data_IF_087489766058
#
_entry.id   IF_087489766058
#
_cell.length_a   1.000
_cell.length_b   1.000
_cell.length_c   1.000
_cell.angle_alpha   90.00
_cell.angle_beta   90.00
_cell.angle_gamma   90.00
#
_symmetry.space_group_name_H-M   'P 1'
#
loop_
_entity.id
_entity.type
_entity.pdbx_description
1 polymer ?
#
# COMPACT_ATOMS: atom_id res chain seq x y z
N UNK A 1 12.65 6.81 43.95
CA UNK A 1 13.52 6.33 43.83
C UNK A 1 13.68 5.51 45.51
N UNK A 2 13.29 5.31 46.11
CA UNK A 2 13.83 5.18 47.67
C UNK A 2 14.72 4.00 47.89
N UNK A 3 15.79 4.43 48.96
CA UNK A 3 16.62 3.99 49.21
C UNK A 3 16.48 2.57 50.36
N UNK A 4 15.97 1.61 49.65
CA UNK A 4 15.20 0.49 50.37
C UNK A 4 16.27 -0.44 50.16
N UNK A 5 17.66 -0.71 50.16
CA UNK A 5 18.49 -1.22 50.07
C UNK A 5 18.02 -2.95 51.20
N UNK A 6 17.65 -3.42 50.50
CA UNK A 6 16.94 -4.69 51.83
C UNK A 6 17.68 -5.25 52.12
N UNK A 7 18.29 -5.25 53.85
CA UNK A 7 18.74 -5.59 54.81
C UNK A 7 18.71 -6.40 55.77
N UNK A 8 17.57 -6.92 55.63
CA UNK A 8 16.90 -8.24 55.99
C UNK A 8 17.16 -9.68 56.26
N UNK A 9 17.88 -9.81 57.60
CA UNK A 9 18.61 -11.33 57.78
C UNK A 9 17.34 -11.89 58.45
N UNK A 10 17.25 -13.50 58.43
CA UNK A 10 16.49 -14.41 59.32
C UNK A 10 17.97 -15.09 59.37
N UNK A 11 17.96 -15.28 60.84
CA UNK A 11 19.02 -16.60 61.29
C UNK A 11 18.23 -17.05 62.09
N UNK A 12 18.16 -18.30 61.68
CA UNK A 12 17.60 -20.06 62.56
C UNK A 12 19.13 -20.68 63.17
N UNK A 13 18.68 -20.75 64.22
CA UNK A 13 19.76 -21.52 65.00
C UNK A 13 19.73 -21.87 66.49
N UNK A 14 18.79 -22.97 67.01
CA UNK A 14 18.24 -23.58 68.17
C UNK A 14 19.05 -22.82 69.65
N UNK A 15 20.34 -22.39 69.34
CA UNK A 15 21.50 -22.14 69.98
C UNK A 15 21.20 -20.48 70.85
N UNK A 16 20.53 -20.06 71.71
CA UNK A 16 20.29 -18.26 72.49
C UNK A 16 21.75 -17.45 71.94
N UNK A 17 22.60 -18.17 72.71
CA UNK A 17 24.00 -17.60 72.51
C UNK A 17 24.61 -17.22 71.08
N UNK A 18 24.33 -18.21 70.25
CA UNK A 18 25.03 -17.46 68.58
C UNK A 18 24.04 -16.89 68.10
N UNK A 19 22.43 -16.32 68.51
CA UNK A 19 22.02 -15.61 68.11
C UNK A 19 22.47 -13.64 69.01
N UNK A 20 22.96 -13.70 70.09
CA UNK A 20 23.19 -12.96 70.41
C UNK A 20 24.82 -12.08 70.39
N UNK A 21 25.23 -13.61 69.64
CA UNK A 21 26.80 -13.32 68.94
C UNK A 21 26.78 -12.77 67.61
N UNK A 22 25.75 -13.27 66.64
CA UNK A 22 25.23 -12.48 65.52
C UNK A 22 24.94 -11.40 65.60
N UNK A 23 23.76 -10.84 66.58
CA UNK A 23 23.25 -9.46 66.83
C UNK A 23 24.37 -8.45 67.37
N UNK A 24 25.89 -9.13 68.19
CA UNK A 24 26.88 -8.27 68.09
C UNK A 24 28.03 -7.77 66.78
N UNK A 25 27.90 -8.76 66.05
CA UNK A 25 28.23 -8.49 64.53
C UNK A 25 27.51 -7.95 63.69
N UNK A 26 26.32 -7.97 63.74
CA UNK A 26 25.47 -7.39 62.54
C UNK A 26 24.56 -6.14 63.25
N UNK A 27 24.54 -6.00 64.19
CA UNK A 27 23.82 -5.08 64.95
C UNK A 27 24.86 -4.42 66.28
N UNK A 28 25.65 -3.53 66.26
CA UNK A 28 26.72 -3.42 67.27
C UNK A 28 25.81 -2.19 67.78
N UNK A 29 25.93 -1.98 69.33
CA UNK A 29 25.21 -0.98 69.92
C UNK A 29 26.27 0.38 69.90
N UNK A 30 25.28 1.27 69.56
CA UNK A 30 25.56 2.62 68.87
C UNK A 30 26.22 3.65 69.91
N UNK A 31 26.53 3.10 71.14
CA UNK A 31 26.52 3.90 72.32
C UNK A 31 27.68 4.15 72.25
N UNK A 32 29.00 3.15 71.81
CA UNK A 32 30.36 2.86 71.95
C UNK A 32 30.82 4.43 70.65
N UNK A 33 30.80 4.80 69.52
CA UNK A 33 30.98 4.92 68.59
C UNK A 33 30.55 6.47 68.26
N UNK A 34 29.95 6.99 69.34
CA UNK A 34 29.49 8.26 68.82
C UNK A 34 30.41 9.69 69.77
N UNK A 35 30.76 9.09 70.75
CA UNK A 35 31.71 9.98 72.00
C UNK A 35 33.12 9.75 71.00
N UNK A 36 33.53 9.16 70.36
CA UNK A 36 34.87 8.87 69.87
C UNK A 36 34.93 9.02 68.52
N UNK A 37 33.73 9.39 67.53
CA UNK A 37 33.88 9.78 66.29
C UNK A 37 33.52 11.04 66.66
N UNK A 38 33.22 11.67 67.13
CA UNK A 38 33.03 13.14 67.57
C UNK A 38 34.40 13.99 68.26
N UNK A 39 35.00 13.29 69.21
CA UNK A 39 36.49 13.32 69.43
C UNK A 39 37.63 12.98 68.27
N UNK A 40 37.18 12.40 67.19
CA UNK A 40 38.22 12.19 66.39
C UNK A 40 37.88 13.21 65.24
N UNK A 41 36.67 13.31 64.95
CA UNK A 41 35.96 14.68 64.21
C UNK A 41 36.40 16.24 64.51
N UNK A 42 36.35 16.35 66.05
CA UNK A 42 37.41 17.63 66.49
C UNK A 42 38.68 17.34 66.52
N UNK A 43 39.34 16.77 66.23
CA UNK A 43 41.19 16.31 66.46
C UNK A 43 41.76 16.35 64.97
N UNK A 44 40.73 15.92 63.88
CA UNK A 44 41.61 15.53 62.60
C UNK A 44 40.74 16.13 61.44
N UNK A 45 39.32 16.61 61.52
CA UNK A 45 38.86 17.51 60.39
C UNK A 45 38.65 16.54 59.02
N UNK A 46 38.33 15.56 58.97
CA UNK A 46 37.97 14.66 58.04
C UNK A 46 36.20 14.50 58.21
N UNK A 47 35.88 14.67 57.22
CA UNK A 47 34.82 13.69 56.72
C UNK A 47 33.83 12.44 57.45
N UNK A 48 32.81 12.89 57.96
CA UNK A 48 32.03 12.06 58.73
C UNK A 48 32.23 10.81 58.04
N UNK A 49 32.72 9.64 59.07
CA UNK A 49 33.02 8.07 58.60
C UNK A 49 31.07 7.98 58.41
N UNK A 50 31.05 7.55 57.29
CA UNK A 50 29.81 6.78 55.98
C UNK A 50 29.61 5.69 57.44
N UNK A 51 27.86 6.69 58.04
CA UNK A 51 27.18 5.40 59.17
C UNK A 51 27.21 4.33 58.24
N UNK A 52 27.57 3.30 58.99
CA UNK A 52 27.42 1.78 58.20
C UNK A 52 26.12 1.05 57.98
N UNK A 53 25.38 1.11 56.85
CA UNK A 53 24.04 0.32 57.05
C UNK A 53 23.85 -0.62 57.76
N UNK A 54 22.83 -0.40 58.86
CA UNK A 54 22.63 -1.52 59.55
C UNK A 54 21.37 -2.40 59.26
N UNK A 55 22.14 -3.96 60.13
CA UNK A 55 21.36 -5.07 59.12
C UNK A 55 20.13 -5.29 60.09
N UNK A 56 18.67 -5.28 59.37
CA UNK A 56 18.00 -6.04 60.18
C UNK A 56 18.12 -7.39 60.58
N UNK A 57 18.32 -8.15 61.88
CA UNK A 57 18.23 -9.04 62.24
C UNK A 57 17.23 -10.09 62.75
N UNK A 58 16.01 -10.85 62.26
CA UNK A 58 15.21 -11.14 62.64
C UNK A 58 15.43 -12.61 63.48
N UNK A 59 15.32 -13.58 64.57
CA UNK A 59 15.72 -15.02 64.98
C UNK A 59 14.79 -15.61 65.39
N UNK A 60 14.88 -17.01 64.91
CA UNK A 60 14.37 -18.18 65.06
C UNK A 60 14.99 -19.22 65.26
N UNK A 61 14.37 -19.94 66.52
CA UNK A 61 14.89 -21.02 67.13
C UNK A 61 14.88 -22.27 66.65
N UNK A 62 14.37 -22.42 65.60
CA UNK A 62 13.94 -23.60 64.53
C UNK A 62 13.48 -23.46 63.21
N UNK A 63 13.37 -24.52 62.13
CA UNK A 63 13.20 -24.67 61.09
C UNK A 63 11.99 -23.94 60.84
N UNK A 64 10.90 -24.59 61.61
CA UNK A 64 9.71 -24.37 61.46
C UNK A 64 9.04 -22.91 61.50
N UNK A 65 9.87 -22.23 62.87
CA UNK A 65 9.52 -21.19 62.97
C UNK A 65 10.17 -20.16 62.19
N UNK A 66 11.26 -20.48 61.72
CA UNK A 66 11.46 -19.90 60.04
C UNK A 66 11.05 -19.66 59.21
N UNK A 67 10.62 -21.20 58.66
CA UNK A 67 9.63 -20.77 57.66
C UNK A 67 8.77 -20.10 57.73
N UNK A 68 7.70 -20.21 59.27
CA UNK A 68 6.95 -19.22 59.88
C UNK A 68 7.03 -17.71 59.31
N UNK A 69 8.23 -17.46 59.82
CA UNK A 69 8.77 -15.66 59.79
C UNK A 69 8.58 -15.38 58.35
N UNK A 70 9.55 -16.42 57.73
CA UNK A 70 9.35 -16.04 56.08
C UNK A 70 8.62 -15.90 55.28
N UNK A 71 7.21 -16.72 55.47
CA UNK A 71 6.14 -16.92 54.90
C UNK A 71 5.32 -15.50 55.28
N UNK A 72 5.25 -14.78 56.86
CA UNK A 72 4.89 -13.81 57.22
C UNK A 72 5.46 -12.24 56.56
N UNK A 73 6.90 -12.65 56.19
CA UNK A 73 7.67 -11.53 55.51
C UNK A 73 7.31 -11.21 53.89
N UNK A 74 7.32 -12.31 53.16
CA UNK A 74 6.34 -12.22 52.27
C UNK A 74 4.81 -11.92 51.96
N UNK A 75 4.21 -11.90 53.09
CA UNK A 75 2.75 -11.73 52.88
C UNK A 75 2.72 -9.91 53.30
N UNK A 76 4.00 -9.58 54.15
CA UNK A 76 4.16 -8.26 54.26
C UNK A 76 4.14 -7.76 53.58
N UNK A 77 4.77 -8.02 52.28
CA UNK A 77 5.88 -7.53 51.39
C UNK A 77 7.15 -7.24 51.65
N UNK A 78 7.59 -7.91 52.90
CA UNK A 78 9.09 -7.43 53.39
C UNK A 78 9.62 -8.32 53.12
N UNK A 79 10.24 -9.14 51.89
CA UNK A 79 11.48 -10.41 52.03
C UNK A 79 12.49 -10.36 52.78
N UNK A 80 13.04 -11.26 53.08
CA UNK A 80 14.25 -11.43 53.91
C UNK A 80 15.52 -11.45 52.52
N UNK A 81 16.37 -10.92 52.06
CA UNK A 81 17.46 -11.08 51.62
C UNK A 81 18.36 -11.95 51.65
N UNK A 82 18.08 -12.67 53.02
CA UNK A 82 19.67 -13.48 53.33
C UNK A 82 19.03 -14.03 54.91
N UNK A 83 19.16 -15.78 54.65
CA UNK A 83 19.21 -16.63 55.85
C UNK A 83 20.29 -17.22 56.43
N UNK A 84 20.82 -17.18 57.79
CA UNK A 84 21.88 -17.60 58.40
C UNK A 84 21.03 -19.06 58.82
N UNK A 85 21.63 -20.06 58.42
CA UNK A 85 20.62 -21.12 59.05
C UNK A 85 21.59 -22.56 59.58
N UNK A 86 21.43 -22.59 60.61
CA UNK A 86 22.47 -23.76 61.60
C UNK A 86 21.97 -25.24 61.27
N UNK A 87 23.18 -25.80 60.92
CA UNK A 87 22.49 -27.32 60.05
C UNK A 87 22.10 -28.22 61.10
N UNK A 88 22.44 -28.45 62.39
CA UNK A 88 22.01 -29.03 63.25
C UNK A 88 20.82 -28.72 64.72
N UNK A 89 19.66 -28.92 64.54
CA UNK A 89 18.75 -28.31 65.48
C UNK A 89 18.15 -29.88 65.25
N UNK A 90 18.21 -30.06 67.23
CA UNK A 90 17.87 -31.28 67.39
C UNK A 90 16.22 -31.31 67.97
N UNK A 91 15.68 -30.66 67.88
CA UNK A 91 14.30 -30.65 68.66
C UNK A 91 13.52 -29.36 66.82
N UNK A 92 13.62 -30.29 66.11
CA UNK A 92 12.86 -30.20 64.90
C UNK A 92 13.38 -30.58 63.29
N UNK A 93 13.31 -29.53 62.45
CA UNK A 93 13.95 -30.02 61.45
C UNK A 93 15.57 -29.45 61.55
N UNK A 94 15.98 -30.34 60.68
CA UNK A 94 17.50 -29.93 60.39
C UNK A 94 17.74 -28.88 59.54
N UNK A 95 18.83 -28.14 59.47
CA UNK A 95 19.41 -26.96 58.94
C UNK A 95 18.94 -27.43 57.14
N UNK A 96 19.53 -28.28 56.35
CA UNK A 96 18.98 -28.68 55.31
C UNK A 96 17.90 -29.01 54.64
N UNK A 97 16.69 -29.51 55.69
CA UNK A 97 15.16 -29.49 55.62
C UNK A 97 14.44 -28.20 55.28
N UNK A 98 15.39 -27.27 56.65
CA UNK A 98 14.65 -26.15 56.58
C UNK A 98 15.14 -25.24 55.34
N UNK A 99 16.48 -25.27 54.79
CA UNK A 99 16.76 -24.52 53.59
C UNK A 99 16.04 -25.06 52.22
N UNK A 100 15.16 -26.47 52.15
CA UNK A 100 14.53 -26.97 50.94
C UNK A 100 13.14 -26.16 50.73
N UNK A 101 12.62 -25.68 51.97
CA UNK A 101 11.03 -25.22 52.35
C UNK A 101 11.41 -23.96 52.07
N UNK A 102 12.56 -23.26 52.62
CA UNK A 102 12.81 -22.04 52.27
C UNK A 102 12.77 -21.30 50.99
N UNK A 103 13.39 -21.87 50.01
CA UNK A 103 13.77 -21.46 48.69
C UNK A 103 12.19 -22.18 48.05
N UNK A 104 11.29 -23.56 48.46
CA UNK A 104 10.18 -23.71 47.54
C UNK A 104 9.13 -22.03 48.03
N UNK A 105 9.48 -21.25 48.79
CA UNK A 105 8.67 -20.68 49.44
C UNK A 105 9.36 -19.05 48.91
N UNK A 106 10.40 -18.79 48.67
CA UNK A 106 11.44 -17.98 47.93
C UNK A 106 12.37 -18.47 47.69
N UNK A 107 12.72 -18.61 46.22
CA UNK A 107 13.86 -18.99 45.64
C UNK A 107 14.90 -18.09 45.38
N UNK A 108 14.59 -16.64 45.71
CA UNK A 108 15.49 -15.86 45.60
C UNK A 108 16.46 -15.27 47.05
N UNK A 109 15.83 -16.10 47.87
CA UNK A 109 16.34 -15.72 49.44
C UNK A 109 17.94 -16.08 49.28
N UNK A 110 18.87 -15.99 49.47
CA UNK A 110 20.55 -16.12 49.90
C UNK A 110 20.28 -16.65 51.57
N UNK A 111 21.16 -18.02 51.13
CA UNK A 111 21.60 -18.95 52.39
C UNK A 111 22.51 -19.38 52.51
N UNK A 112 23.31 -18.89 54.15
CA UNK A 112 24.74 -19.15 54.57
C UNK A 112 24.49 -20.36 55.44
N UNK A 113 24.81 -21.27 55.25
CA UNK A 113 25.21 -22.80 55.86
C UNK A 113 25.86 -22.43 57.24
N UNK A 114 25.36 -22.82 59.01
CA UNK A 114 26.21 -22.27 59.87
C UNK A 114 26.24 -23.88 59.97
N UNK A 115 27.77 -24.52 60.23
CA UNK A 115 28.38 -25.96 60.50
C UNK A 115 28.96 -25.96 61.07
N UNK A 116 29.16 -27.25 62.00
CA UNK A 116 30.44 -27.55 62.38
C UNK A 116 31.55 -28.95 62.05
N UNK A 117 32.33 -28.88 62.25
CA UNK A 117 33.23 -29.71 61.41
C UNK A 117 32.85 -31.20 61.21
N UNK A 118 31.76 -31.77 61.80
CA UNK A 118 31.29 -33.10 62.03
C UNK A 118 30.02 -33.37 61.38
N UNK A 119 29.11 -32.67 60.95
CA UNK A 119 28.05 -32.76 60.77
C UNK A 119 27.46 -33.32 59.52
N UNK A 120 27.76 -33.19 58.76
CA UNK A 120 27.59 -33.85 57.05
C UNK A 120 28.77 -34.11 56.14
N UNK A 121 28.80 -34.61 55.20
CA UNK A 121 29.76 -34.44 53.70
C UNK A 121 28.98 -33.58 53.25
N UNK A 122 29.87 -32.64 52.88
CA UNK A 122 29.62 -31.58 51.89
C UNK A 122 28.89 -32.14 50.40
N UNK A 123 29.63 -33.08 49.50
CA UNK A 123 28.58 -33.52 48.12
C UNK A 123 27.32 -33.75 48.65
N UNK A 124 27.00 -34.64 49.79
CA UNK A 124 25.45 -34.90 50.37
C UNK A 124 24.48 -33.79 50.18
N UNK A 125 25.07 -32.76 50.75
CA UNK A 125 24.11 -31.61 51.27
C UNK A 125 24.31 -30.80 49.89
N UNK A 126 25.20 -30.51 49.43
CA UNK A 126 24.96 -29.78 47.45
C UNK A 126 24.21 -30.28 46.67
N UNK A 127 24.23 -32.31 46.82
CA UNK A 127 23.52 -32.81 45.80
C UNK A 127 22.24 -33.00 46.14
N UNK A 128 21.73 -32.84 47.74
CA UNK A 128 20.59 -32.80 48.09
C UNK A 128 19.91 -31.42 48.04
N UNK A 129 21.01 -30.41 48.12
CA UNK A 129 19.98 -29.23 47.67
C UNK A 129 20.20 -28.33 46.03
N UNK A 130 20.51 -29.13 45.19
CA UNK A 130 20.76 -28.91 43.68
C UNK A 130 21.59 -27.09 43.49
N UNK A 131 21.78 -26.60 44.14
CA UNK A 131 22.01 -25.15 44.86
C UNK A 131 23.82 -24.69 44.59
N UNK A 132 24.20 -25.03 43.60
CA UNK A 132 26.08 -24.58 43.77
C UNK A 132 26.20 -23.22 43.81
N UNK A 133 25.17 -22.26 43.14
CA UNK A 133 25.64 -21.15 43.06
C UNK A 133 25.20 -20.00 44.24
N UNK A 134 24.35 -20.77 45.34
CA UNK A 134 23.33 -19.90 46.15
C UNK A 134 23.53 -19.90 47.96
N UNK A 135 24.55 -21.34 47.92
CA UNK A 135 24.95 -21.85 49.29
C UNK A 135 26.37 -21.52 49.10
N UNK A 136 26.63 -20.31 50.26
CA UNK A 136 27.89 -19.77 51.20
C UNK A 136 27.88 -20.69 52.41
N UNK A 137 28.65 -21.29 52.99
CA UNK A 137 28.93 -21.82 54.41
C UNK A 137 30.05 -21.31 54.82
N UNK A 138 29.40 -21.14 56.47
CA UNK A 138 30.53 -20.55 57.41
C UNK A 138 30.86 -21.21 58.57
N UNK A 139 31.86 -21.88 58.94
CA UNK A 139 32.11 -22.35 59.86
C UNK A 139 32.16 -22.14 61.16
N UNK A 140 31.89 -23.01 62.35
CA UNK A 140 31.61 -22.10 63.69
C UNK A 140 33.40 -23.18 64.31
N UNK A 141 33.43 -21.81 65.44
CA UNK A 141 33.33 -20.71 65.90
C UNK A 141 33.39 -19.58 64.36
N UNK A 142 32.66 -18.93 64.80
CA UNK A 142 32.23 -17.48 63.76
C UNK A 142 33.15 -16.46 64.05
N UNK A 143 34.02 -15.93 62.74
CA UNK A 143 34.58 -15.00 62.41
C UNK A 143 33.56 -13.40 61.96
N UNK A 144 33.79 -12.54 62.99
CA UNK A 144 33.18 -11.60 62.83
C UNK A 144 33.41 -10.45 61.46
N UNK A 145 34.35 -10.85 60.97
CA UNK A 145 34.75 -10.15 59.51
C UNK A 145 34.14 -11.33 58.79
N UNK A 146 33.83 -12.39 58.70
CA UNK A 146 33.47 -13.27 57.82
C UNK A 146 32.33 -13.17 57.65
N UNK A 147 31.40 -12.84 58.73
CA UNK A 147 30.63 -13.05 59.21
C UNK A 147 29.29 -11.66 58.51
N UNK A 148 30.22 -10.14 58.73
CA UNK A 148 29.85 -9.18 57.70
C UNK A 148 30.40 -9.46 56.40
N UNK A 149 31.64 -9.67 56.20
CA UNK A 149 31.81 -9.90 54.57
C UNK A 149 30.60 -10.84 53.38
N UNK A 150 29.89 -11.67 54.33
CA UNK A 150 29.25 -12.85 53.86
C UNK A 150 27.89 -12.23 53.98
N UNK A 151 27.50 -11.47 54.58
CA UNK A 151 26.29 -10.74 54.79
C UNK A 151 26.27 -9.81 53.96
N UNK A 152 26.80 -8.47 53.59
CA UNK A 152 27.10 -7.61 52.81
C UNK A 152 27.41 -7.85 51.41
N UNK A 153 28.04 -9.11 50.55
CA UNK A 153 27.96 -9.49 49.85
C UNK A 153 27.20 -10.16 48.96
N UNK A 154 26.42 -10.73 49.95
CA UNK A 154 24.65 -11.66 49.83
C UNK A 154 23.67 -10.72 49.50
N UNK A 155 23.41 -9.44 50.06
CA UNK A 155 22.45 -8.51 49.72
C UNK A 155 23.08 -7.57 49.04
N UNK A 156 23.98 -7.79 48.82
CA UNK A 156 24.36 -6.64 47.63
C UNK A 156 24.21 -7.86 46.25
N UNK A 157 24.28 -8.78 46.37
CA UNK A 157 24.01 -10.01 45.31
C UNK A 157 21.78 -10.22 45.27
N UNK A 158 21.44 -9.73 46.10
CA UNK A 158 19.94 -10.30 46.15
C UNK A 158 19.71 -8.57 45.35
N UNK A 159 19.89 -8.10 45.66
CA UNK A 159 19.63 -6.47 45.43
C UNK A 159 20.17 -6.35 43.64
N UNK A 160 20.87 -6.33 43.19
CA UNK A 160 21.70 -6.30 41.81
C UNK A 160 20.61 -7.31 41.10
N UNK A 161 20.17 -8.42 41.70
CA UNK A 161 19.13 -9.44 41.12
C UNK A 161 17.73 -8.88 40.79
N UNK A 162 17.43 -8.31 41.88
CA UNK A 162 16.17 -7.70 41.81
C UNK A 162 15.98 -6.85 40.62
N UNK A 163 17.17 -5.49 40.86
CA UNK A 163 17.15 -4.59 39.81
C UNK A 163 17.48 -4.56 38.90
N UNK A 164 18.42 -6.11 38.21
CA UNK A 164 18.42 -6.31 36.74
C UNK A 164 16.99 -6.93 36.34
N UNK A 165 16.15 -7.67 37.34
CA UNK A 165 14.96 -8.27 36.83
C UNK A 165 13.95 -7.25 36.06
N UNK A 166 13.75 -6.46 37.14
CA UNK A 166 13.38 -5.29 36.82
C UNK A 166 13.69 -4.23 35.65
N UNK A 167 14.78 -4.25 35.35
CA UNK A 167 15.56 -3.51 34.06
C UNK A 167 14.89 -3.99 33.04
N UNK A 168 15.44 -5.97 33.35
CA UNK A 168 14.79 -6.24 32.11
C UNK A 168 13.81 -6.43 31.49
N UNK A 169 12.75 -6.55 32.19
CA UNK A 169 11.47 -5.97 32.28
C UNK A 169 10.88 -5.01 31.31
N UNK A 170 11.45 -3.81 32.15
CA UNK A 170 11.26 -2.56 31.20
C UNK A 170 11.54 -2.43 30.25
N UNK A 171 13.08 -3.26 29.68
CA UNK A 171 13.69 -2.95 28.55
C UNK A 171 12.78 -3.57 27.06
N UNK A 172 12.13 -4.86 27.76
CA UNK A 172 11.69 -5.49 27.11
C UNK A 172 9.87 -4.73 26.59
N UNK A 173 9.54 -4.10 27.60
CA UNK A 173 8.24 -3.77 27.60
C UNK A 173 8.56 -2.63 26.04
N UNK A 174 9.65 -1.88 26.67
CA UNK A 174 9.99 -0.43 25.20
C UNK A 174 11.14 -1.12 24.24
N UNK A 175 10.95 -2.43 23.90
CA UNK A 175 11.62 -3.27 22.77
C UNK A 175 10.15 -3.43 22.01
N UNK A 176 9.17 -3.53 22.84
CA UNK A 176 7.85 -4.03 22.22
C UNK A 176 7.15 -3.01 21.53
N UNK A 177 7.00 -1.35 22.50
CA UNK A 177 6.38 -0.53 21.78
C UNK A 177 7.17 0.07 20.91
N UNK A 178 8.57 0.58 20.61
CA UNK A 178 9.14 1.04 19.90
C UNK A 178 9.00 0.23 18.29
N UNK A 179 8.67 -1.47 18.65
CA UNK A 179 8.32 -2.49 17.26
C UNK A 179 7.18 -2.15 16.71
N UNK A 180 6.26 -1.80 17.64
CA UNK A 180 5.22 -2.00 17.09
C UNK A 180 4.86 -0.32 16.52
N UNK A 181 5.44 1.14 17.16
CA UNK A 181 5.63 2.45 16.73
C UNK A 181 6.15 2.16 15.15
N UNK A 182 7.36 1.60 15.17
CA UNK A 182 8.27 1.52 14.17
C UNK A 182 7.25 0.94 12.53
N UNK A 183 6.46 -0.68 12.67
CA UNK A 183 5.82 -1.26 12.04
C UNK A 183 4.52 -0.86 11.33
N UNK A 184 3.96 0.86 12.58
CA UNK A 184 3.26 1.65 12.21
C UNK A 184 3.53 2.32 10.88
N UNK A 185 4.72 2.82 11.19
CA UNK A 185 5.41 4.12 10.63
C UNK A 185 5.91 3.01 9.26
N UNK A 186 6.46 2.04 9.17
CA UNK A 186 7.18 1.73 8.19
C UNK A 186 5.78 1.28 7.04
N UNK A 187 4.69 0.93 8.07
CA UNK A 187 3.41 0.48 7.11
C UNK A 187 2.67 2.05 6.29
N UNK A 188 2.67 3.20 7.06
CA UNK A 188 2.00 4.36 6.98
C UNK A 188 3.24 4.63 5.57
N UNK A 189 4.62 4.96 5.12
CA UNK A 189 5.39 5.22 4.34
C UNK A 189 5.38 4.61 3.18
N UNK A 190 4.97 2.95 3.57
CA UNK A 190 4.59 2.40 2.08
C UNK A 190 3.76 2.79 1.24
N UNK A 191 2.47 3.35 1.95
CA UNK A 191 1.53 3.71 1.38
C UNK A 191 1.33 4.97 0.95
N UNK A 192 2.10 5.69 1.36
CA UNK A 192 2.72 7.27 0.86
C UNK A 192 3.05 7.04 -0.44
N UNK A 193 4.28 5.56 -0.54
CA UNK A 193 5.32 6.10 -1.51
C UNK A 193 4.47 5.25 -2.70
N UNK A 194 3.46 4.44 -2.63
CA UNK A 194 2.59 3.80 -3.47
C UNK A 194 1.66 4.75 -3.92
N UNK A 195 1.46 5.76 -2.94
CA UNK A 195 0.49 6.97 -3.82
C UNK A 195 1.19 7.94 -4.57
N UNK A 196 2.19 8.39 -3.94
CA UNK A 196 3.33 9.11 -4.93
C UNK A 196 3.52 8.51 -6.32
N UNK A 197 3.76 7.29 -6.18
CA UNK A 197 4.50 6.44 -7.47
C UNK A 197 3.16 6.91 -8.32
N UNK A 198 1.36 6.43 -8.28
CA UNK A 198 0.80 6.99 -8.81
C UNK A 198 0.69 8.11 -9.14
N UNK A 199 0.88 8.69 -8.80
CA UNK A 199 0.19 9.97 -8.80
C UNK A 199 1.79 10.67 -9.91
N UNK A 200 2.87 10.31 -9.89
CA UNK A 200 3.60 10.30 -10.47
C UNK A 200 3.77 10.14 -12.12
N UNK A 201 3.15 9.17 -12.27
CA UNK A 201 2.62 8.20 -13.29
C UNK A 201 1.83 9.11 -13.71
N UNK A 202 0.40 9.30 -13.54
CA UNK A 202 -0.54 10.18 -14.08
C UNK A 202 0.05 11.37 -14.90
N UNK A 203 0.84 11.93 -13.69
CA UNK A 203 1.61 13.47 -14.15
C UNK A 203 2.50 13.31 -15.46
N UNK A 204 3.21 12.42 -15.63
CA UNK A 204 3.97 11.49 -16.75
C UNK A 204 2.59 11.52 -17.81
N UNK A 205 1.88 10.69 -17.55
CA UNK A 205 0.73 10.63 -18.24
C UNK A 205 0.22 11.60 -19.37
N UNK A 206 -0.18 12.93 -18.48
CA UNK A 206 -0.47 13.85 -18.73
C UNK A 206 0.34 14.99 -19.21
N UNK A 207 1.58 15.06 -19.26
CA UNK A 207 2.41 15.35 -19.69
C UNK A 207 2.64 15.14 -21.30
N UNK A 208 2.48 13.93 -21.34
CA UNK A 208 2.84 13.25 -22.96
C UNK A 208 1.52 13.92 -23.25
N UNK A 209 0.09 13.92 -23.01
CA UNK A 209 -0.95 14.21 -23.16
C UNK A 209 -0.93 15.75 -23.86
N UNK A 210 -0.91 16.32 -22.91
CA UNK A 210 -0.65 17.73 -23.12
C UNK A 210 0.68 18.21 -24.36
N UNK A 211 1.89 17.76 -24.68
CA UNK A 211 3.13 17.70 -25.69
C UNK A 211 2.47 17.18 -26.71
N UNK A 212 1.54 16.32 -26.55
CA UNK A 212 1.01 16.11 -27.81
C UNK A 212 0.17 16.70 -28.80
N UNK A 213 -0.94 17.22 -27.58
CA UNK A 213 -1.78 18.24 -27.99
C UNK A 213 -1.35 19.52 -28.29
N UNK A 214 -0.24 20.12 -27.94
CA UNK A 214 -0.04 21.43 -28.31
C UNK A 214 0.68 21.15 -29.80
N UNK A 215 1.97 20.26 -30.15
CA UNK A 215 2.05 19.47 -31.53
C UNK A 215 1.25 19.47 -32.06
N UNK A 216 -0.20 18.49 -32.29
CA UNK A 216 -1.24 18.09 -33.11
C UNK A 216 -1.93 19.36 -33.29
N UNK A 217 -2.33 20.47 -32.35
CA UNK A 217 -2.80 21.15 -33.36
C UNK A 217 -1.73 22.24 -34.44
N UNK A 218 -0.92 22.79 -34.45
CA UNK A 218 0.26 23.12 -35.40
C UNK A 218 0.27 22.23 -36.29
N UNK A 219 0.89 20.56 -36.73
CA UNK A 219 0.76 19.62 -37.55
C UNK A 219 -0.45 19.36 -38.21
N UNK A 220 -1.71 19.90 -37.22
CA UNK A 220 -2.96 19.26 -38.19
C UNK A 220 -3.35 20.73 -39.18
N UNK A 221 -2.94 21.85 -39.03
CA UNK A 221 -2.85 22.58 -40.28
C UNK A 221 -2.20 22.63 -41.15
N UNK A 222 -1.01 22.18 -41.17
CA UNK A 222 -0.08 22.05 -42.21
C UNK A 222 -0.10 21.19 -42.80
N UNK A 223 -0.94 19.87 -41.80
CA UNK A 223 -1.11 18.83 -42.78
C UNK A 223 -2.46 18.83 -43.67
N UNK A 224 -3.73 19.54 -43.59
CA UNK A 224 -4.93 19.98 -43.91
C UNK A 224 -4.38 20.13 -45.30
N UNK A 225 -3.67 21.58 -44.76
CA UNK A 225 -3.74 22.31 -46.49
C UNK A 225 -3.41 21.46 -47.69
N UNK A 226 -1.96 20.69 -47.46
CA UNK A 226 -1.66 19.48 -48.77
C UNK A 226 -2.77 18.39 -48.90
N UNK A 227 -3.46 18.30 -48.15
CA UNK A 227 -4.49 17.32 -48.19
C UNK A 227 -5.77 18.13 -49.09
N UNK A 228 -6.30 18.96 -48.91
CA UNK A 228 -6.69 19.91 -49.60
C UNK A 228 -6.77 19.97 -50.79
N UNK A 229 -5.31 20.33 -51.16
CA UNK A 229 -5.18 20.56 -52.79
C UNK A 229 -5.28 19.50 -53.33
N UNK A 230 -4.68 18.23 -52.65
CA UNK A 230 -4.49 17.11 -53.53
C UNK A 230 -5.73 16.16 -53.80
N UNK A 231 -6.87 16.20 -52.76
CA UNK A 231 -8.31 15.81 -53.06
C UNK A 231 -8.94 16.92 -54.28
N UNK A 232 -8.58 17.91 -54.45
CA UNK A 232 -9.08 18.76 -55.46
C UNK A 232 -8.62 18.87 -56.31
N UNK A 233 -7.43 18.30 -56.36
CA UNK A 233 -6.72 17.71 -57.58
C UNK A 233 -7.20 16.73 -58.05
N UNK A 234 -7.59 15.59 -57.36
CA UNK A 234 -8.00 14.38 -57.67
C UNK A 234 -9.17 14.33 -58.05
N UNK A 235 -10.48 15.18 -57.73
CA UNK A 235 -11.91 16.06 -58.04
C UNK A 235 -12.08 16.06 -59.41
N UNK A 236 -10.63 17.06 -59.52
CA UNK A 236 -10.77 17.39 -60.58
C UNK A 236 -10.32 16.70 -61.70
N UNK A 237 -9.25 16.05 -62.05
CA UNK A 237 -8.40 14.84 -62.83
C UNK A 237 -9.63 13.70 -62.77
N UNK A 238 -10.77 13.37 -61.69
CA UNK A 238 -11.64 12.57 -62.26
C UNK A 238 -12.56 13.03 -63.22
N UNK A 239 -13.31 14.38 -62.85
CA UNK A 239 -14.22 14.89 -63.86
C UNK A 239 -13.37 14.98 -65.20
N UNK A 240 -11.83 15.26 -65.37
CA UNK A 240 -11.64 15.75 -66.84
C UNK A 240 -11.40 13.87 -67.43
N UNK A 241 -10.95 12.82 -66.68
CA UNK A 241 -10.69 11.54 -67.19
C UNK A 241 -12.43 11.10 -67.68
N UNK A 242 -13.26 11.23 -67.04
CA UNK A 242 -14.82 11.26 -67.57
C UNK A 242 -15.24 12.01 -68.42
N UNK A 243 -14.62 13.00 -68.87
CA UNK A 243 -14.85 13.60 -70.32
C UNK A 243 -14.14 13.21 -71.34
N UNK A 244 -12.72 12.43 -71.07
CA UNK A 244 -12.00 11.71 -71.73
C UNK A 244 -13.01 10.55 -72.56
N UNK A 245 -13.34 9.62 -71.52
CA UNK A 245 -14.12 8.41 -71.44
C UNK A 245 -15.60 8.66 -72.49
N UNK A 246 -16.08 9.90 -72.03
CA UNK A 246 -17.65 9.82 -72.73
C UNK A 246 -16.78 10.56 -74.21
N UNK A 247 -15.94 10.77 -74.63
CA UNK A 247 -15.10 10.97 -76.08
C UNK A 247 -15.13 9.96 -76.68
N UNK A 248 -14.14 9.16 -76.02
CA UNK A 248 -13.64 7.76 -76.30
C UNK A 248 -14.91 7.05 -76.43
N UNK A 249 -16.05 6.91 -76.02
CA UNK A 249 -17.28 6.49 -76.01
C UNK A 249 -18.01 6.62 -77.51
N UNK A 250 -17.93 7.76 -78.10
CA UNK A 250 -18.88 8.59 -79.35
C UNK A 250 -17.34 8.87 -80.39
N UNK A 251 -15.76 8.44 -79.89
CA UNK A 251 -15.36 7.77 -81.46
C UNK A 251 -15.57 6.24 -81.17
N UNK A 252 -15.68 5.06 -80.17
CA UNK A 252 -15.91 3.70 -80.46
C UNK A 252 -17.37 3.15 -81.01
N UNK A 253 -18.31 4.37 -80.60
CA UNK A 253 -20.02 4.56 -81.37
C UNK A 253 -19.27 4.31 -82.80
N UNK A 254 -18.23 5.51 -83.51
CA UNK A 254 -18.34 5.94 -85.19
C UNK A 254 -17.44 4.63 -86.21
N UNK A 255 -16.94 4.05 -84.71
CA UNK A 255 -15.65 3.49 -84.98
C UNK A 255 -16.70 2.37 -86.01
N UNK A 256 -18.04 1.94 -85.08
CA UNK A 256 -18.67 0.58 -85.78
C UNK A 256 -19.20 0.82 -86.91
N UNK A 257 -19.42 2.11 -87.55
CA UNK A 257 -20.13 2.38 -88.92
C UNK A 257 -18.71 2.08 -89.79
N UNK A 258 -17.42 2.24 -89.24
CA UNK A 258 -16.30 2.11 -90.44
C UNK A 258 -15.46 0.89 -90.49
N UNK A 259 -16.52 -0.73 -90.04
CA UNK A 259 -16.43 -1.41 -90.34
C UNK A 259 -15.57 -2.34 -91.33
N UNK A 260 -15.07 -3.15 -91.28
CA UNK A 260 -13.86 -3.36 -92.59
C UNK A 260 -13.05 -3.05 -93.16
N UNK A 261 -12.69 -1.54 -92.81
CA UNK A 261 -11.80 -0.50 -93.64
C UNK A 261 -10.42 -0.89 -92.61
N UNK A 262 -9.69 -0.63 -93.47
CA UNK A 262 -8.19 -0.75 -92.68
C UNK A 262 -7.80 0.09 -91.94
N UNK A 263 -8.60 1.49 -91.53
CA UNK A 263 -8.48 2.34 -90.39
C UNK A 263 -9.02 1.93 -89.52
N UNK A 264 -10.05 0.72 -89.59
CA UNK A 264 -10.48 0.22 -88.05
C UNK A 264 -9.80 -0.85 -88.04
N UNK A 265 -9.18 -1.38 -88.49
CA UNK A 265 -8.17 -3.01 -88.10
C UNK A 265 -6.99 -2.17 -87.37
N UNK A 266 -6.60 -0.37 -87.86
CA UNK A 266 -5.33 0.06 -86.98
C UNK A 266 -5.54 0.63 -86.14
N UNK A 267 -6.96 0.64 -85.83
CA UNK A 267 -7.70 1.62 -84.29
C UNK A 267 -7.60 0.47 -83.29
N UNK A 268 -8.44 -0.60 -83.66
CA UNK A 268 -8.13 -1.92 -82.67
C UNK A 268 -6.80 -2.54 -82.25
N UNK A 269 -6.01 -2.30 -83.33
CA UNK A 269 -4.96 -2.93 -82.90
C UNK A 269 -3.80 -1.79 -82.05
N UNK A 270 -4.13 -0.41 -82.15
CA UNK A 270 -3.52 0.00 -81.53
C UNK A 270 -4.86 0.35 -80.05
N UNK A 271 -5.92 0.07 -79.93
CA UNK A 271 -6.68 -0.53 -78.49
C UNK A 271 -5.90 -1.35 -77.95
N UNK A 272 -5.66 -2.62 -78.43
CA UNK A 272 -5.18 -3.93 -78.12
C UNK A 272 -3.86 -2.86 -77.39
N UNK A 273 -3.12 -2.40 -78.20
CA UNK A 273 -1.29 -1.94 -77.58
C UNK A 273 -1.33 -1.52 -76.56
N UNK A 274 -2.41 -0.11 -76.53
CA UNK A 274 -2.24 0.47 -74.84
C UNK A 274 -2.90 0.38 -73.94
N UNK A 275 -3.90 -1.22 -74.11
CA UNK A 275 -4.62 -1.95 -73.24
C UNK A 275 -6.02 -0.94 -72.63
N UNK A 276 -6.43 -0.47 -73.59
CA UNK A 276 -7.47 0.75 -73.85
C UNK A 276 -8.89 0.35 -72.44
N UNK A 277 -9.28 -1.15 -72.84
CA UNK A 277 -10.11 -2.08 -71.32
C UNK A 277 -9.69 -2.05 -69.93
N UNK A 278 -8.51 -1.77 -69.96
CA UNK A 278 -7.86 -2.03 -68.51
C UNK A 278 -7.74 -0.69 -68.16
N UNK A 279 -7.19 0.16 -69.00
CA UNK A 279 -6.97 1.67 -68.11
C UNK A 279 -8.61 2.19 -68.31
N UNK A 280 -9.28 2.06 -68.91
CA UNK A 280 -10.72 2.41 -68.61
C UNK A 280 -11.60 2.25 -67.61
N UNK A 281 -11.08 0.95 -67.19
CA UNK A 281 -11.66 0.29 -65.53
C UNK A 281 -10.50 0.81 -64.29
N UNK A 282 -9.38 0.69 -64.52
CA UNK A 282 -8.14 0.90 -63.53
C UNK A 282 -7.96 2.19 -63.39
N UNK A 283 -7.67 3.44 -64.00
CA UNK A 283 -7.99 4.93 -63.86
C UNK A 283 -9.19 5.39 -63.06
N UNK A 284 -10.00 4.97 -63.04
CA UNK A 284 -11.08 5.48 -62.10
C UNK A 284 -11.12 4.59 -60.79
N UNK A 285 -10.55 3.19 -60.42
CA UNK A 285 -10.26 3.00 -59.53
C UNK A 285 -9.13 3.43 -58.41
N UNK A 286 -8.29 3.77 -59.48
CA UNK A 286 -7.17 4.06 -59.06
C UNK A 286 -7.06 5.48 -57.74
N UNK A 287 -7.87 6.57 -58.98
CA UNK A 287 -8.97 8.00 -58.63
C UNK A 287 -9.25 7.61 -57.20
N UNK A 288 -10.68 6.80 -57.28
CA UNK A 288 -11.09 6.64 -56.15
C UNK A 288 -10.59 6.02 -54.67
N UNK A 289 -9.60 4.63 -55.00
CA UNK A 289 -8.79 4.72 -54.07
C UNK A 289 -8.27 5.39 -53.21
N UNK A 290 -7.09 6.70 -54.33
CA UNK A 290 -6.37 7.58 -54.01
C UNK A 290 -7.58 8.93 -53.06
N UNK A 291 -8.34 9.16 -53.37
CA UNK A 291 -9.40 10.06 -52.58
C UNK A 291 -9.63 9.05 -51.25
N UNK A 292 -9.71 8.00 -51.08
CA UNK A 292 -10.59 7.18 -49.80
C UNK A 292 -8.84 7.42 -49.15
N UNK A 293 -7.96 6.83 -49.25
CA UNK A 293 -6.78 7.51 -48.54
C UNK A 293 -6.49 8.81 -47.74
N UNK A 294 -6.51 10.09 -48.79
CA UNK A 294 -6.50 10.90 -48.35
C UNK A 294 -7.85 11.47 -47.38
N UNK A 295 -8.79 11.48 -47.89
CA UNK A 295 -10.04 11.39 -46.88
C UNK A 295 -9.66 10.41 -45.62
N UNK A 296 -8.80 9.81 -45.64
CA UNK A 296 -8.54 9.00 -43.97
C UNK A 296 -7.52 9.77 -43.44
N UNK A 297 -6.19 10.12 -43.96
CA UNK A 297 -5.53 10.98 -43.50
C UNK A 297 -6.13 12.34 -42.75
N UNK A 298 -7.14 12.75 -43.53
CA UNK A 298 -8.20 14.16 -42.95
C UNK A 298 -8.87 13.71 -41.92
N UNK A 299 -8.97 12.60 -41.58
CA UNK A 299 -9.92 12.48 -40.85
C UNK A 299 -8.86 11.96 -39.41
N UNK A 300 -7.88 11.18 -39.91
CA UNK A 300 -6.96 11.23 -38.38
C UNK A 300 -6.32 12.67 -37.87
N UNK A 301 -6.26 12.99 -38.68
CA UNK A 301 -5.52 14.51 -38.23
C UNK A 301 -6.57 15.46 -37.83
N UNK A 302 -7.63 15.09 -37.97
CA UNK A 302 -8.99 15.93 -37.79
C UNK A 302 -9.19 15.43 -35.65
N UNK A 303 -9.30 14.21 -35.93
CA UNK A 303 -9.46 13.15 -34.42
C UNK A 303 -8.15 13.69 -33.66
N UNK A 304 -7.07 13.82 -34.50
CA UNK A 304 -5.45 14.63 -33.73
C UNK A 304 -5.99 15.78 -33.10
N UNK A 305 -6.70 16.96 -34.17
CA UNK A 305 -7.07 18.03 -33.56
C UNK A 305 -8.15 18.30 -32.97
N UNK A 306 -9.30 17.90 -32.57
CA UNK A 306 -10.12 17.20 -31.70
C UNK A 306 -9.67 16.70 -30.52
N UNK A 307 -9.08 16.15 -30.64
CA UNK A 307 -8.10 15.50 -29.44
C UNK A 307 -6.98 17.05 -28.85
N UNK A 308 -6.46 17.72 -29.84
CA UNK A 308 -5.45 18.80 -29.17
C UNK A 308 -6.47 19.90 -28.84
N UNK A 309 -7.90 20.00 -28.92
CA UNK A 309 -8.47 21.70 -29.21
C UNK A 309 -9.01 21.19 -27.75
N UNK A 310 -8.83 20.57 -26.54
CA UNK A 310 -9.83 20.36 -25.23
C UNK A 310 -9.64 22.14 -24.73
N UNK A 311 -9.26 23.02 -25.48
CA UNK A 311 -8.59 24.22 -24.87
C UNK A 311 -9.66 24.78 -24.90
N UNK A 312 -9.70 26.03 -23.76
CA UNK A 312 -9.56 26.89 -23.21
C UNK A 312 -11.13 27.99 -23.02
N UNK A 313 -12.18 27.57 -23.58
CA UNK A 313 -13.42 28.39 -24.04
C UNK A 313 -14.45 27.61 -23.20
N UNK A 314 -13.99 26.06 -22.87
CA UNK A 314 -15.05 26.06 -21.84
C UNK A 314 -15.54 26.38 -20.44
N UNK A 315 -16.62 26.39 -19.93
CA UNK A 315 -16.72 26.84 -18.71
C UNK A 315 -16.94 25.57 -18.45
N UNK A 316 -16.95 25.39 -17.09
CA UNK A 316 -18.05 24.49 -16.05
C UNK A 316 -18.81 25.08 -16.15
N UNK A 317 -20.16 24.36 -16.13
CA UNK A 317 -21.28 24.70 -16.22
C UNK A 317 -22.40 23.28 -15.59
N UNK A 318 -23.49 23.88 -14.58
CA UNK A 318 -24.58 22.73 -14.83
C UNK A 318 -25.40 22.46 -16.06
N UNK A 319 -25.39 21.17 -16.05
CA UNK A 319 -26.05 20.80 -17.44
C UNK A 319 -26.31 19.53 -17.34
N UNK A 320 -27.74 19.11 -18.46
CA UNK A 320 -28.46 18.59 -18.19
C UNK A 320 -27.92 17.32 -18.94
N UNK A 321 -27.64 16.14 -18.68
CA UNK A 321 -26.61 15.53 -19.73
C UNK A 321 -27.60 14.48 -20.71
N UNK A 322 -28.94 14.44 -20.35
CA UNK A 322 -29.69 13.68 -21.16
C UNK A 322 -29.92 14.43 -22.51
N UNK A 323 -29.80 15.51 -22.16
CA UNK A 323 -29.93 16.50 -23.31
C UNK A 323 -28.57 16.27 -24.16
N UNK A 324 -27.65 16.59 -23.31
CA UNK A 324 -26.64 16.04 -24.11
C UNK A 324 -26.50 14.66 -24.79
N UNK A 325 -26.95 13.28 -24.62
CA UNK A 325 -27.19 12.68 -25.15
C UNK A 325 -27.69 12.35 -26.14
N UNK A 326 -28.99 13.16 -26.00
CA UNK A 326 -29.85 13.09 -27.43
C UNK A 326 -29.27 14.14 -28.37
N UNK A 327 -28.83 15.19 -28.09
CA UNK A 327 -28.12 15.91 -28.91
C UNK A 327 -27.09 14.96 -29.98
N UNK A 328 -26.18 14.27 -29.25
CA UNK A 328 -25.55 13.56 -29.70
C UNK A 328 -26.02 12.10 -30.67
N UNK A 329 -27.03 11.73 -30.34
CA UNK A 329 -27.41 10.46 -30.97
C UNK A 329 -27.87 10.93 -32.45
N UNK A 330 -28.47 12.17 -31.99
CA UNK A 330 -29.17 12.40 -33.74
C UNK A 330 -27.92 12.78 -34.44
N UNK A 331 -26.29 13.60 -34.20
CA UNK A 331 -25.56 13.66 -34.89
C UNK A 331 -24.73 12.44 -35.63
N UNK A 332 -24.90 11.23 -34.60
CA UNK A 332 -24.51 9.90 -34.95
C UNK A 332 -25.77 9.24 -36.02
N UNK A 333 -27.01 9.57 -35.78
CA UNK A 333 -28.24 8.65 -36.46
C UNK A 333 -28.06 8.17 -37.82
N UNK A 334 -27.20 8.70 -38.75
CA UNK A 334 -26.92 8.19 -40.23
C UNK A 334 -25.91 7.02 -40.00
N UNK A 335 -25.24 6.92 -38.99
CA UNK A 335 -24.15 5.76 -38.82
C UNK A 335 -24.86 4.54 -38.49
N UNK A 336 -25.72 4.91 -37.07
CA UNK A 336 -26.66 4.10 -36.88
C UNK A 336 -27.46 3.36 -37.72
N UNK A 337 -28.58 3.99 -38.48
CA UNK A 337 -29.44 4.23 -39.12
C UNK A 337 -29.91 1.91 -39.99
N UNK A 338 -28.21 2.24 -40.37
CA UNK A 338 -27.98 0.96 -41.02
C UNK A 338 -27.33 -0.43 -40.41
N UNK A 339 -26.92 -0.12 -38.85
CA UNK A 339 -26.36 -0.92 -38.23
C UNK A 339 -26.67 -1.14 -36.82
N UNK A 340 -27.71 -0.61 -35.93
CA UNK A 340 -27.90 -0.61 -34.84
C UNK A 340 -29.22 0.07 -34.77
N UNK A 341 -30.11 -0.67 -33.77
CA UNK A 341 -31.40 -0.48 -33.11
C UNK A 341 -31.15 0.62 -32.04
N UNK A 342 -31.51 1.64 -31.11
CA UNK A 342 -31.23 2.39 -30.28
C UNK A 342 -32.67 2.59 -29.26
N UNK A 343 -32.43 1.54 -28.25
CA UNK A 343 -32.84 1.47 -27.16
C UNK A 343 -32.81 2.16 -26.20
N UNK A 344 -33.29 3.52 -25.40
CA UNK A 344 -32.94 4.34 -24.46
C UNK A 344 -33.99 4.13 -23.08
N UNK A 345 -33.33 3.80 -22.16
CA UNK A 345 -33.87 3.31 -20.65
C UNK A 345 -33.47 4.48 -19.84
N UNK A 346 -33.44 6.10 -19.87
CA UNK A 346 -33.32 6.67 -18.84
C UNK A 346 -33.93 6.80 -17.73
N UNK A 347 -33.03 6.79 -16.43
CA UNK A 347 -33.47 7.35 -15.58
C UNK A 347 -33.15 8.97 -15.16
N UNK A 348 -34.23 9.96 -14.66
CA UNK A 348 -34.10 11.38 -14.42
C UNK A 348 -32.56 11.49 -13.64
N UNK A 349 -31.57 12.27 -14.68
CA UNK A 349 -30.50 12.18 -13.99
C UNK A 349 -30.91 14.42 -13.77
N UNK A 350 -30.18 14.43 -12.33
CA UNK A 350 -29.83 15.65 -11.68
C UNK A 350 -28.84 16.60 -13.36
N UNK A 351 -28.81 18.07 -12.77
CA UNK A 351 -27.48 18.45 -13.38
C UNK A 351 -26.61 18.24 -12.84
N UNK A 352 -25.49 18.21 -13.52
CA UNK A 352 -23.96 17.95 -13.41
C UNK A 352 -23.41 19.64 -13.44
N UNK A 353 -22.13 19.18 -12.73
CA UNK A 353 -21.13 20.35 -12.67
C UNK A 353 -20.12 19.68 -14.13
N UNK A 354 -20.22 19.93 -15.50
CA UNK A 354 -19.47 19.15 -16.17
C UNK A 354 -18.70 20.51 -17.46
N UNK A 355 -18.20 19.85 -18.30
CA UNK A 355 -17.77 20.34 -19.48
C UNK A 355 -18.63 19.72 -21.03
N UNK A 356 -19.98 20.09 -21.30
CA UNK A 356 -20.93 19.55 -21.40
C UNK A 356 -20.14 18.88 -23.30
N UNK A 357 -19.42 19.74 -23.82
CA UNK A 357 -18.89 19.60 -25.34
C UNK A 357 -17.76 18.20 -24.69
N UNK A 358 -16.93 18.00 -24.09
CA UNK A 358 -16.10 17.34 -23.68
C UNK A 358 -17.32 15.58 -23.65
N UNK A 359 -17.99 16.02 -22.19
CA UNK A 359 -19.08 14.59 -22.36
C UNK A 359 -19.70 14.39 -23.34
N UNK A 360 -20.12 14.96 -24.26
CA UNK A 360 -20.85 14.68 -25.67
C UNK A 360 -19.62 13.73 -26.51
N UNK A 361 -18.86 14.45 -26.62
CA UNK A 361 -17.03 13.74 -27.39
C UNK A 361 -17.53 11.87 -26.53
N UNK A 362 -17.21 12.03 -25.43
CA UNK A 362 -17.74 10.80 -24.66
C UNK A 362 -18.55 9.92 -25.07
N UNK A 363 -19.55 10.10 -24.93
CA UNK A 363 -20.91 9.71 -25.63
C UNK A 363 -20.47 9.27 -27.19
N UNK A 364 -20.16 10.38 -27.99
CA UNK A 364 -20.49 10.36 -29.18
C UNK A 364 -19.03 9.08 -29.76
N UNK A 365 -18.36 8.71 -28.60
CA UNK A 365 -17.05 7.48 -29.01
C UNK A 365 -17.57 6.59 -28.75
N UNK A 366 -18.17 6.20 -27.35
CA UNK A 366 -18.42 4.80 -27.19
C UNK A 366 -20.13 4.95 -28.22
N UNK A 367 -20.68 5.08 -28.22
CA UNK A 367 -22.02 4.97 -29.41
C UNK A 367 -20.65 4.49 -30.92
N UNK A 368 -20.28 5.70 -31.31
CA UNK A 368 -19.76 5.02 -32.64
C UNK A 368 -18.93 3.52 -32.96
N UNK A 369 -18.59 3.66 -31.49
CA UNK A 369 -17.50 2.25 -30.95
C UNK A 369 -18.62 0.87 -31.22
N UNK A 370 -19.24 1.17 -30.37
CA UNK A 370 -20.63 0.11 -30.69
C UNK A 370 -21.32 -0.05 -31.59
N UNK A 371 -21.86 1.29 -32.55
CA UNK A 371 -21.77 0.72 -33.67
C UNK A 371 -20.96 0.03 -34.89
N UNK A 372 -20.08 0.47 -34.50
CA UNK A 372 -18.72 -0.64 -35.12
C UNK A 372 -18.35 -1.50 -35.00
N UNK A 373 -19.03 -1.87 -34.04
CA UNK A 373 -18.66 -3.36 -33.19
C UNK A 373 -19.19 -4.18 -33.71
N UNK A 374 -20.44 -3.89 -34.33
CA UNK A 374 -21.91 -4.83 -34.84
C UNK A 374 -21.46 -5.41 -36.28
N UNK A 375 -22.09 -6.53 -36.20
CA UNK A 375 -21.74 -7.77 -37.39
C UNK A 375 -22.51 -7.07 -38.79
N UNK A 376 -22.83 -8.30 -39.77
CA UNK A 376 -23.74 -8.25 -40.42
C UNK A 376 -24.96 -8.03 -40.55
N UNK A 377 -25.29 -8.27 -39.28
CA UNK A 377 -27.05 -8.07 -38.69
C UNK A 377 -27.20 -7.10 -38.16
N UNK A 378 -28.39 -6.21 -37.79
CA UNK A 378 -28.71 -5.32 -36.96
C UNK A 378 -28.35 -5.49 -35.63
N UNK A 379 -27.48 -4.74 -34.83
CA UNK A 379 -27.50 -4.80 -33.24
C UNK A 379 -28.29 -4.10 -32.66
N UNK A 380 -28.28 -4.14 -31.51
CA UNK A 380 -28.57 -3.45 -30.47
C UNK A 380 -28.08 -2.60 -29.44
N UNK A 381 -28.13 -1.35 -29.78
CA UNK A 381 -27.34 -0.55 -28.66
C UNK A 381 -28.36 0.37 -27.63
N UNK A 382 -28.00 -0.01 -25.83
CA UNK A 382 -28.67 0.21 -25.07
C UNK A 382 -28.36 1.67 -24.26
N UNK A 383 -28.98 2.86 -24.45
CA UNK A 383 -28.52 3.64 -23.13
C UNK A 383 -29.06 3.63 -21.83
N UNK A 384 -28.51 3.54 -21.23
CA UNK A 384 -29.05 3.50 -19.73
C UNK A 384 -28.45 4.75 -19.13
N UNK A 385 -28.99 5.45 -18.16
CA UNK A 385 -28.87 6.81 -16.83
C UNK A 385 -29.08 6.54 -15.65
N UNK A 386 -28.52 7.13 -14.73
CA UNK A 386 -29.16 6.80 -13.31
C UNK A 386 -28.14 7.65 -12.24
N UNK A 387 -28.21 7.68 -11.08
CA UNK A 387 -27.65 8.22 -10.10
C UNK A 387 -27.26 7.08 -8.95
N UNK A 388 -26.39 7.25 -8.45
CA UNK A 388 -26.31 6.24 -7.36
C UNK A 388 -25.28 7.22 -5.95
N UNK A 389 -25.99 7.71 -5.16
CA UNK A 389 -25.43 9.02 -4.28
C UNK A 389 -25.06 10.15 -4.59
N UNK A 390 -23.78 10.49 -4.64
CA UNK A 390 -23.09 11.73 -5.51
C UNK A 390 -22.80 11.31 -6.56
N UNK A 391 -23.13 10.39 -7.62
CA UNK A 391 -22.59 10.11 -8.72
C UNK A 391 -23.81 9.75 -9.93
N UNK A 392 -23.41 10.63 -10.88
CA UNK A 392 -24.27 10.20 -11.81
C UNK A 392 -23.72 9.20 -12.76
N UNK A 393 -24.32 8.63 -13.41
CA UNK A 393 -23.57 7.35 -14.27
C UNK A 393 -24.64 7.28 -16.19
N UNK A 394 -23.74 7.24 -17.00
CA UNK A 394 -24.08 6.75 -18.30
C UNK A 394 -23.23 5.05 -18.80
N UNK A 395 -24.47 4.19 -19.21
CA UNK A 395 -24.09 3.36 -19.55
C UNK A 395 -24.59 3.09 -20.87
N UNK A 396 -23.55 2.22 -21.79
CA UNK A 396 -23.91 1.93 -23.26
C UNK A 396 -23.35 0.97 -23.58
N UNK A 397 -24.28 0.08 -23.55
CA UNK A 397 -24.42 -1.40 -23.94
C UNK A 397 -24.65 -1.51 -25.85
N UNK A 398 -23.89 -2.60 -26.13
CA UNK A 398 -23.76 -3.25 -27.47
C UNK A 398 -23.74 -4.55 -27.30
N UNK A 399 -24.57 -5.38 -28.61
CA UNK A 399 -24.71 -6.61 -28.72
C UNK A 399 -23.56 -6.77 -29.62
N UNK A 400 -22.48 -6.14 -29.60
CA UNK A 400 -21.53 -6.20 -31.13
C UNK A 400 -20.46 -7.79 -31.24
N UNK A 401 -19.29 -7.36 -31.50
CA UNK A 401 -18.45 -8.62 -31.28
C UNK A 401 -17.72 -9.06 -30.03
N UNK A 402 -18.19 -8.02 -28.76
CA UNK A 402 -17.12 -8.20 -28.01
C UNK A 402 -15.80 -8.17 -28.18
N UNK A 403 -15.10 -8.15 -26.47
CA UNK A 403 -13.72 -7.61 -26.60
C UNK A 403 -12.89 -9.09 -25.80
N UNK A 404 -11.81 -9.25 -26.84
CA UNK A 404 -10.85 -10.42 -26.06
C UNK A 404 -10.39 -9.89 -24.57
N UNK A 405 -10.66 -10.49 -23.84
CA UNK A 405 -9.52 -10.69 -22.13
C UNK A 405 -8.09 -10.37 -22.71
N UNK A 406 -7.40 -10.32 -23.36
CA UNK A 406 -5.91 -10.00 -23.21
C UNK A 406 -6.42 -8.58 -23.97
N UNK A 407 -6.90 -7.87 -24.75
CA UNK A 407 -7.21 -6.61 -25.38
C UNK A 407 -8.17 -5.89 -24.80
N UNK A 408 -8.53 -5.67 -23.58
CA UNK A 408 -9.60 -5.27 -22.47
C UNK A 408 -8.59 -4.54 -22.06
N UNK A 409 -7.10 -4.86 -21.39
CA UNK A 409 -6.31 -3.81 -20.51
C UNK A 409 -5.53 -3.37 -21.38
N UNK A 410 -5.63 -3.07 -22.69
CA UNK A 410 -5.01 -1.88 -24.01
C UNK A 410 -6.05 -1.11 -24.40
N UNK A 411 -7.06 -1.20 -24.41
CA UNK A 411 -8.04 -0.71 -24.98
C UNK A 411 -8.18 0.88 -24.98
N UNK A 412 -7.50 1.36 -23.32
CA UNK A 412 -7.23 2.65 -23.33
C UNK A 412 -6.03 3.73 -23.91
N UNK A 413 -5.42 2.83 -24.63
CA UNK A 413 -3.93 3.11 -24.28
C UNK A 413 -3.82 3.57 -25.85
N UNK A 414 -3.14 4.90 -25.90
CA UNK A 414 -3.36 5.65 -27.12
C UNK A 414 -2.60 4.79 -28.74
N UNK A 415 -3.37 5.17 -29.54
CA UNK A 415 -3.27 4.58 -31.22
C UNK A 415 -3.08 3.21 -31.16
N UNK A 416 -3.70 2.46 -29.78
CA UNK A 416 -4.21 1.02 -29.99
C UNK A 416 -5.38 0.70 -30.27
N UNK A 417 -5.32 -0.22 -31.61
CA UNK A 417 -6.76 -0.17 -32.25
C UNK A 417 -6.86 -1.85 -32.94
N UNK A 418 -7.86 -2.81 -32.66
CA UNK A 418 -7.68 -3.86 -33.76
C UNK A 418 -8.28 -4.15 -34.65
N UNK A 419 -8.99 -2.73 -34.92
CA UNK A 419 -9.03 -3.07 -36.46
C UNK A 419 -8.10 -3.19 -37.34
N UNK A 420 -8.31 -3.61 -38.71
CA UNK A 420 -7.45 -3.48 -39.95
C UNK A 420 -6.52 -2.02 -39.74
N UNK A 421 -5.33 -2.04 -40.30
CA UNK A 421 -4.78 -0.97 -40.85
C UNK A 421 -5.20 0.12 -41.40
N UNK A 422 -6.35 1.17 -41.45
CA UNK A 422 -7.44 1.19 -42.20
C UNK A 422 -8.31 1.84 -41.55
N UNK A 423 -8.94 1.60 -40.17
CA UNK A 423 -10.64 1.89 -39.88
C UNK A 423 -10.48 2.36 -38.56
N UNK A 424 -9.17 2.79 -37.65
CA UNK A 424 -8.94 3.04 -36.32
C UNK A 424 -8.27 3.69 -35.89
N UNK A 425 -8.30 4.86 -35.31
CA UNK A 425 -7.00 5.78 -35.05
C UNK A 425 -6.84 5.37 -33.82
N UNK A 426 -7.46 4.76 -32.74
CA UNK A 426 -6.85 4.19 -32.04
C UNK A 426 -6.90 5.48 -30.62
N UNK A 427 -7.78 6.43 -30.89
CA UNK A 427 -7.67 7.56 -29.84
C UNK A 427 -8.78 7.80 -29.28
N UNK A 428 -10.07 7.33 -29.63
CA UNK A 428 -11.55 7.69 -28.71
C UNK A 428 -11.48 6.91 -28.06
N UNK A 429 -11.33 5.89 -27.75
CA UNK A 429 -11.45 5.08 -25.87
C UNK A 429 -9.81 6.25 -25.05
N UNK A 430 -8.91 6.02 -25.09
CA UNK A 430 -8.22 7.05 -25.25
C UNK A 430 -8.02 8.08 -24.42
N UNK A 431 -9.34 9.09 -25.52
CA UNK A 431 -9.72 10.54 -25.30
C UNK A 431 -10.66 10.35 -24.16
N UNK A 432 -11.27 9.73 -24.59
CA UNK A 432 -12.70 9.15 -23.64
C UNK A 432 -12.30 9.12 -22.09
N UNK A 433 -11.23 8.37 -21.76
CA UNK A 433 -10.80 8.08 -20.55
C UNK A 433 -10.22 9.16 -19.62
N UNK A 434 -9.35 9.98 -20.72
CA UNK A 434 -9.17 11.32 -20.55
C UNK A 434 -9.77 12.66 -20.14
N UNK A 435 -10.93 12.44 -20.65
CA UNK A 435 -11.94 13.78 -20.45
C UNK A 435 -12.97 13.10 -19.02
N UNK A 436 -12.46 11.91 -19.15
CA UNK A 436 -13.69 10.90 -17.36
C UNK A 436 -12.84 11.36 -16.33
N UNK A 437 -11.64 11.10 -16.28
CA UNK A 437 -10.74 11.53 -15.37
C UNK A 437 -10.43 13.24 -14.93
N UNK A 438 -10.29 13.74 -16.48
CA UNK A 438 -10.53 15.38 -16.01
C UNK A 438 -11.69 15.87 -15.15
N UNK A 439 -12.93 15.18 -15.51
CA UNK A 439 -14.39 15.26 -14.47
C UNK A 439 -14.30 14.49 -13.27
N UNK A 440 -13.19 13.70 -12.40
CA UNK A 440 -12.86 13.74 -11.01
C UNK A 440 -13.96 12.07 -11.44
N UNK A 441 -14.10 11.43 -12.51
CA UNK A 441 -14.97 10.00 -13.59
C UNK A 441 -14.53 9.19 -13.20
N UNK A 442 -14.74 8.20 -13.72
CA UNK A 442 -13.85 6.57 -14.11
C UNK A 442 -14.66 6.38 -15.07
N UNK A 443 -14.41 5.52 -15.86
CA UNK A 443 -15.20 4.74 -17.05
C UNK A 443 -14.41 3.28 -16.83
N UNK A 444 -15.70 2.21 -16.76
CA UNK A 444 -15.23 0.68 -16.74
C UNK A 444 -16.23 0.15 -17.83
N UNK A 445 -15.60 -1.20 -18.34
CA UNK A 445 -15.76 -2.00 -19.27
C UNK A 445 -16.14 -3.06 -18.85
N UNK A 446 -16.98 -3.88 -18.95
CA UNK A 446 -17.09 -5.06 -19.26
C UNK A 446 -17.91 -5.68 -20.66
N UNK A 447 -17.09 -6.75 -21.09
CA UNK A 447 -17.17 -7.04 -22.72
C UNK A 447 -16.91 -8.92 -22.83
N UNK A 448 -17.76 -9.69 -23.26
CA UNK A 448 -17.66 -10.76 -23.65
C UNK A 448 -18.06 -10.89 -24.71
N UNK A 449 -16.83 -11.95 -25.46
CA UNK A 449 -16.75 -12.24 -27.16
C UNK A 449 -17.93 -12.65 -27.48
N UNK A 450 -18.01 -12.01 -28.56
CA UNK A 450 -19.81 -12.48 -29.37
C UNK A 450 -20.61 -12.29 -28.56
N UNK A 451 -20.74 -12.09 -27.17
CA UNK A 451 -22.05 -11.55 -26.36
C UNK A 451 -22.42 -10.05 -26.73
N UNK A 452 -21.07 -9.01 -26.50
CA UNK A 452 -21.17 -7.62 -26.54
C UNK A 452 -20.16 -6.42 -25.76
N UNK A 453 -20.40 -5.36 -25.70
CA UNK A 453 -19.48 -4.65 -24.49
C UNK A 453 -20.88 -3.66 -23.94
N UNK A 454 -20.35 -3.49 -22.72
CA UNK A 454 -20.91 -2.38 -21.85
C UNK A 454 -19.71 -1.43 -21.44
N UNK A 455 -19.86 -0.14 -21.70
CA UNK A 455 -18.81 1.08 -21.26
C UNK A 455 -19.80 1.62 -20.02
N UNK A 456 -19.18 1.82 -18.75
CA UNK A 456 -19.98 2.62 -17.67
C UNK A 456 -19.11 4.02 -17.49
N UNK A 457 -19.24 5.15 -17.64
CA UNK A 457 -19.01 6.22 -17.42
C UNK A 457 -19.70 6.68 -15.59
N UNK A 458 -18.88 7.38 -15.23
CA UNK A 458 -19.25 7.92 -13.87
C UNK A 458 -19.17 8.61 -13.56
N UNK A 459 -19.72 9.91 -12.96
CA UNK A 459 -19.49 11.26 -12.80
C UNK A 459 -20.01 11.62 -11.33
N UNK A 460 -18.82 12.76 -10.71
CA UNK A 460 -19.00 13.39 -9.52
C UNK A 460 -20.62 14.19 -9.62
N UNK A 461 -21.38 14.49 -9.19
CA UNK A 461 -22.41 15.64 -9.31
C UNK A 461 -21.82 16.92 -9.32
N UNK A 462 -21.39 17.04 -8.24
CA UNK A 462 -19.95 17.99 -8.41
C UNK A 462 -18.88 18.36 -8.35
N UNK A 463 -18.05 19.02 -8.89
CA UNK A 463 -16.52 18.94 -8.91
C UNK A 463 -16.19 19.04 -7.76
N UNK A 464 -15.55 18.87 -7.35
CA UNK A 464 -14.46 18.87 -5.84
C UNK A 464 -13.58 19.88 -6.88
N UNK A 465 -13.36 20.98 -6.62
CA UNK A 465 -12.47 21.94 -6.91
C UNK A 465 -11.45 21.36 -6.28
N UNK A 466 -10.35 20.96 -6.69
CA UNK A 466 -8.89 20.84 -6.12
C UNK A 466 -8.90 22.35 -5.62
N UNK A 467 -8.23 22.26 -4.46
CA UNK A 467 -7.51 23.88 -4.06
C UNK A 467 -6.27 23.87 -4.76
N UNK A 468 -6.64 25.15 -5.90
CA UNK A 468 -5.11 25.60 -6.60
C UNK A 468 -3.66 25.06 -5.82
#
# INVERSE_FOLDING_TARGET
MSELSNRRILLIDDMPSIHDDFRKILVPPQAHSAELDEMEAALFGEQAKTKRPMFELDSAYGGEEGLGKLNRALQEQRPYALAFVDMRMPDGWDGAKTIEHLWQQDPQLQVVVCTAYSDYSWDDLLNRLNAHDRLLILKKPFDNIEVQQMANTLLTKWEMTERASLQMHHLEHLVDQRTTQFKQASEALRREIDERKQLEGQLVQSEKLASLGQLAAGVAHEINNPIGFISSNLGTLDGYFQKLLTMLDAYYSAEQVLAGSQTALQLEHMREQIELEYLREDVPLLIKESKEGINRVGQIVRDLKDFSRIDNNQEWQWANLQQGIESTLNIVASELKYKADVVKDYQVLPEIECLPSQINQVIMNLVVNAAQAMGPERGTITLRTGTQGETAWIEIADTGSGIAPDTLQKIFDPFFTTKPVGQGTGLGLSLSYGIVKKHGGDISVSSELGSGTTFRVQLPLRQTRAAT
#
